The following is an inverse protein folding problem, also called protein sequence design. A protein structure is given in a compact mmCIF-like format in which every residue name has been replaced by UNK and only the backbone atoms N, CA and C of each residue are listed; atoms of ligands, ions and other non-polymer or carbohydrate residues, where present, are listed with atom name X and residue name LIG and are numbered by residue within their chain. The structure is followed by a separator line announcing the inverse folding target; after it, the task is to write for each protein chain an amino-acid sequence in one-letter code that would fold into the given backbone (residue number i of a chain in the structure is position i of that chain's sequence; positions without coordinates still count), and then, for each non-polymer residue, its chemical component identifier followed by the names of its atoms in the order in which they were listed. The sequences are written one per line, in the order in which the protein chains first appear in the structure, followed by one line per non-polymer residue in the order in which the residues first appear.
data_IF_433062587436
#
_entry.id   IF_433062587436
#
_cell.length_a   1.000
_cell.length_b   1.000
_cell.length_c   1.000
_cell.angle_alpha   90.00
_cell.angle_beta   90.00
_cell.angle_gamma   90.00
#
_symmetry.space_group_name_H-M   'P 1'
#
loop_
_entity.id
_entity.type
_entity.pdbx_description
1 polymer ?
#
# COMPACT_ATOMS: atom_id res chain seq x y z
N UNK A 1 -8.45 -2.32 -8.39
CA UNK A 1 -7.42 -1.10 -8.72
C UNK A 1 -6.62 -0.96 -7.38
N UNK A 2 -5.27 -0.97 -7.28
CA UNK A 2 -4.67 -0.40 -6.22
C UNK A 2 -4.55 1.08 -6.07
N UNK A 3 -4.48 1.28 -4.58
CA UNK A 3 -4.55 2.74 -4.19
C UNK A 3 -3.62 2.50 -3.04
N UNK A 4 -2.82 3.85 -3.17
CA UNK A 4 -1.76 4.14 -1.92
C UNK A 4 -1.82 5.34 -1.35
N UNK A 5 -2.20 4.96 0.05
CA UNK A 5 -1.86 6.36 0.46
C UNK A 5 -0.70 6.67 1.24
N UNK A 6 -0.36 7.93 1.08
CA UNK A 6 1.37 8.36 0.90
C UNK A 6 1.02 9.93 1.90
N UNK A 7 2.41 10.30 2.08
CA UNK A 7 2.65 11.84 2.90
C UNK A 7 3.85 12.40 2.05
N UNK A 8 4.20 13.29 1.78
CA UNK A 8 5.60 14.20 1.17
C UNK A 8 6.62 13.31 2.41
N UNK A 9 7.46 13.61 2.17
CA UNK A 9 9.26 12.86 2.35
C UNK A 9 9.03 11.75 3.21
N UNK A 10 8.08 10.85 2.92
CA UNK A 10 7.55 9.38 3.64
C UNK A 10 8.67 8.56 3.12
N UNK A 11 9.69 7.28 3.41
CA UNK A 11 10.82 7.13 2.86
C UNK A 11 10.09 5.35 2.54
N UNK A 12 9.56 5.11 3.10
CA UNK A 12 8.58 3.90 3.23
C UNK A 12 7.81 4.00 1.94
N UNK A 13 6.88 5.23 1.56
CA UNK A 13 6.21 5.92 0.55
C UNK A 13 6.65 5.74 -0.83
N UNK A 14 8.21 6.29 -0.66
CA UNK A 14 8.69 6.21 -2.17
C UNK A 14 9.18 4.81 -2.54
N UNK A 15 9.99 4.00 -1.08
CA UNK A 15 9.85 2.95 -1.57
C UNK A 15 8.66 1.83 -2.30
N UNK A 16 7.76 2.17 -1.79
CA UNK A 16 6.53 1.36 -2.24
C UNK A 16 6.06 1.43 -3.54
N UNK A 17 5.95 2.92 -4.28
CA UNK A 17 5.65 3.48 -5.21
C UNK A 17 6.72 3.03 -6.13
N UNK A 18 8.20 3.14 -6.07
CA UNK A 18 9.10 2.47 -6.83
C UNK A 18 8.86 1.29 -7.44
N UNK A 19 8.74 0.12 -6.08
CA UNK A 19 8.45 -1.10 -6.55
C UNK A 19 7.28 -0.94 -7.21
N UNK A 20 5.89 -0.55 -6.99
CA UNK A 20 4.66 -0.62 -7.90
C UNK A 20 5.50 -0.17 -9.21
N UNK A 21 5.77 0.61 -9.66
CA UNK A 21 6.50 1.37 -10.66
C UNK A 21 7.31 0.17 -11.57
N UNK A 22 8.22 -0.44 -11.01
CA UNK A 22 9.10 -1.60 -11.16
C UNK A 22 8.09 -2.68 -11.60
N UNK A 23 7.29 -3.07 -11.25
CA UNK A 23 6.56 -4.43 -11.68
C UNK A 23 5.43 -3.94 -12.82
N UNK A 24 5.43 -2.17 -12.84
CA UNK A 24 4.36 -2.06 -13.61
C UNK A 24 2.49 -1.99 -13.46
N UNK A 25 2.55 -2.16 -12.18
CA UNK A 25 1.54 -2.27 -11.29
C UNK A 25 0.43 -0.85 -11.18
N UNK A 26 -0.49 -0.69 -11.92
CA UNK A 26 -1.35 0.45 -11.99
C UNK A 26 -2.14 0.71 -10.64
N UNK A 27 -1.42 2.40 -10.18
CA UNK A 27 -2.08 2.60 -9.00
C UNK A 27 -2.43 3.95 -8.73
N UNK A 28 -3.77 4.34 -7.91
CA UNK A 28 -4.12 5.72 -7.68
C UNK A 28 -3.28 6.00 -6.38
N UNK A 29 -2.46 6.89 -6.57
CA UNK A 29 -1.76 7.85 -5.15
C UNK A 29 -2.50 9.00 -4.66
N UNK A 30 -2.97 8.58 -3.31
CA UNK A 30 -3.78 9.65 -2.25
C UNK A 30 -3.17 10.00 -1.30
N UNK A 31 -2.26 11.25 -1.76
CA UNK A 31 -1.62 12.13 -0.89
C UNK A 31 -2.91 12.15 0.51
N UNK A 32 -2.28 11.68 1.58
CA UNK A 32 -3.07 12.22 2.63
C UNK A 32 -3.31 13.53 3.07
N UNK A 33 -2.44 14.60 2.83
CA UNK A 33 -2.17 16.48 2.98
C UNK A 33 -3.22 16.95 1.95
N UNK A 34 -3.28 16.35 0.71
CA UNK A 34 -3.62 16.67 -0.65
C UNK A 34 -5.32 16.57 -1.03
N UNK A 35 -5.18 15.30 -0.48
CA UNK A 35 -6.63 14.47 -0.27
C UNK A 35 -7.35 14.25 0.55
N UNK A 36 -8.18 14.64 1.01
CA UNK A 36 -8.38 14.46 2.26
C UNK A 36 -9.51 13.14 2.40
N UNK A 37 -9.24 12.10 2.94
CA UNK A 37 -9.67 10.82 3.41
C UNK A 37 -10.81 10.66 4.13
N UNK A 38 -11.61 10.02 3.53
CA UNK A 38 -12.92 10.44 4.04
C UNK A 38 -13.21 8.92 5.25
N UNK A 39 -14.21 8.82 5.50
CA UNK A 39 -14.82 8.09 6.77
C UNK A 39 -15.32 6.81 5.91
N UNK A 40 -15.57 6.84 4.57
CA UNK A 40 -15.67 5.25 3.92
C UNK A 40 -14.66 4.98 3.24
N UNK A 41 -13.13 5.75 3.13
CA UNK A 41 -12.08 5.00 2.79
C UNK A 41 -11.79 4.22 3.75
N UNK A 42 -11.95 4.68 5.26
CA UNK A 42 -10.93 4.04 6.15
C UNK A 42 -11.91 3.06 6.32
N UNK A 43 -13.36 2.46 6.40
CA UNK A 43 -14.08 1.61 6.78
C UNK A 43 -13.61 0.90 5.28
N UNK A 44 -13.28 0.91 4.42
CA UNK A 44 -12.86 0.12 3.11
C UNK A 44 -11.78 -0.27 3.81
N UNK A 45 -10.46 0.56 4.07
CA UNK A 45 -9.72 -0.12 5.09
C UNK A 45 -9.52 -1.04 6.15
N UNK A 46 -10.45 -0.72 7.17
CA UNK A 46 -10.78 -1.49 8.21
C UNK A 46 -11.32 -2.91 7.60
N UNK A 47 -12.00 -2.92 6.86
CA UNK A 47 -12.67 -4.22 6.15
C UNK A 47 -11.35 -5.63 5.56
N UNK A 48 -10.30 -4.86 5.65
CA UNK A 48 -9.33 -6.00 5.51
C UNK A 48 -8.41 -5.91 6.59
N UNK A 49 -8.46 -5.38 7.43
CA UNK A 49 -7.53 -5.66 8.89
C UNK A 49 -7.84 -6.84 9.38
N UNK A 50 -6.48 -7.22 10.47
CA UNK A 50 -7.02 -8.71 11.08
C UNK A 50 -7.65 -7.36 12.82
N UNK A 51 -6.63 -6.66 12.92
CA UNK A 51 -6.55 -5.83 14.45
C UNK A 51 -7.46 -4.53 14.02
N UNK A 52 -8.22 -4.30 13.34
CA UNK A 52 -8.83 -3.09 13.53
C UNK A 52 -7.73 -2.12 13.42
N UNK A 53 -8.13 -1.11 14.22
CA UNK A 53 -7.48 0.36 13.90
C UNK A 53 -6.11 0.17 14.03
N UNK A 54 -5.77 -0.28 15.28
CA UNK A 54 -4.54 -0.83 15.59
C UNK A 54 -3.90 -1.23 14.27
N UNK A 55 -3.86 -2.03 13.39
CA UNK A 55 -2.93 -2.08 11.84
C UNK A 55 -2.84 -0.60 11.30
N UNK A 56 -3.90 0.06 11.55
CA UNK A 56 -3.19 1.30 10.58
C UNK A 56 -3.25 2.71 11.09
N UNK A 57 -3.24 2.73 12.60
CA UNK A 57 -3.20 4.00 13.12
C UNK A 57 -1.68 4.24 13.99
N UNK A 58 -1.02 5.16 14.04
CA UNK A 58 -0.02 5.52 15.14
C UNK A 58 -0.60 5.74 16.70
N UNK A 59 -0.63 5.34 17.56
CA UNK A 59 -1.28 5.72 18.53
C UNK A 59 0.05 6.51 19.48
N UNK A 60 1.34 6.26 18.72
CA UNK A 60 2.70 7.29 18.83
C UNK A 60 2.48 8.50 18.37
N UNK A 61 1.67 9.38 17.52
CA UNK A 61 1.68 9.95 16.58
C UNK A 61 1.77 11.41 17.73
N UNK A 62 2.30 12.32 16.81
CA UNK A 62 1.90 13.69 17.69
C UNK A 62 0.44 14.33 18.25
N UNK A 63 -0.36 14.05 17.51
CA UNK A 63 -1.67 14.47 17.19
C UNK A 63 -2.45 13.67 18.35
N UNK A 64 -1.92 12.07 19.02
CA UNK A 64 -3.03 11.55 19.71
C UNK A 64 -2.35 12.30 20.97
N UNK A 65 -0.76 12.61 20.96
CA UNK A 65 -0.24 13.44 22.44
C UNK A 65 -0.75 14.63 23.02
N UNK A 66 -0.45 15.30 21.78
CA UNK A 66 -1.40 16.84 22.19
C UNK A 66 -2.95 17.11 22.05
N UNK A 67 -3.57 15.70 22.00
CA UNK A 67 -5.30 15.66 22.10
C UNK A 67 -5.08 14.95 23.59
N UNK A 68 -4.32 14.44 23.98
CA UNK A 68 -4.44 13.69 25.09
C UNK A 68 -5.04 12.82 25.29
N UNK A 69 -5.45 11.84 24.26
CA UNK A 69 -6.50 10.89 23.52
C UNK A 69 -5.67 9.72 23.66
N UNK A 70 -6.24 8.77 24.36
CA UNK A 70 -5.79 7.25 24.12
C UNK A 70 -7.05 6.84 22.96
N UNK A 71 -6.71 6.08 22.09
CA UNK A 71 -7.26 5.22 20.93
C UNK A 71 -8.07 3.99 21.62
N UNK A 72 -7.71 3.38 22.80
CA UNK A 72 -8.49 2.12 23.39
C UNK A 72 -9.94 2.88 24.04
N UNK A 73 -9.61 4.10 24.95
CA UNK A 73 -10.90 4.94 25.08
C UNK A 73 -11.30 5.49 24.44
N UNK A 74 -11.53 5.49 22.94
CA UNK A 74 -12.42 6.12 22.25
C UNK A 74 -13.03 5.01 21.42
N UNK A 75 -14.25 5.74 21.39
CA UNK A 75 -15.28 4.58 20.56
C UNK A 75 -14.71 4.90 18.89
N UNK A 76 -15.81 3.70 18.24
CA UNK A 76 -15.78 3.60 16.79
C UNK A 76 -15.56 4.83 15.88
N UNK A 77 -16.32 5.46 16.40
CA UNK A 77 -17.13 6.84 15.48
C UNK A 77 -16.68 8.15 16.28
N UNK A 78 -16.10 7.74 17.28
CA UNK A 78 -14.83 9.13 17.46
C UNK A 78 -13.70 9.14 16.83
N UNK A 79 -13.22 7.67 17.21
CA UNK A 79 -11.83 7.51 16.30
C UNK A 79 -11.73 7.71 14.81
N UNK A 80 -12.98 7.36 13.88
CA UNK A 80 -13.08 7.85 12.81
C UNK A 80 -12.73 9.23 12.12
N UNK A 81 -13.85 10.00 13.23
CA UNK A 81 -13.59 11.45 13.16
C UNK A 81 -12.14 12.41 13.34
N UNK A 82 -11.72 11.76 14.54
CA UNK A 82 -10.55 11.54 14.91
C UNK A 82 -9.10 11.88 13.54
N UNK A 83 -9.88 10.46 12.89
CA UNK A 83 -8.30 9.94 12.13
C UNK A 83 -8.75 10.98 10.40
N UNK A 84 -10.00 11.09 10.68
CA UNK A 84 -10.39 12.56 9.11
C UNK A 84 -10.34 13.38 9.24
N UNK A 85 -10.17 13.82 10.79
CA UNK A 85 -9.23 15.66 11.45
C UNK A 85 -8.18 15.20 11.28
N UNK A 86 -7.23 14.37 12.09
CA UNK A 86 -5.80 14.20 11.55
C UNK A 86 -5.50 12.93 11.10
N UNK A 87 -5.39 13.02 9.54
CA UNK A 87 -4.97 11.87 8.91
C UNK A 87 -3.68 11.60 8.80
N UNK A 88 -2.84 12.07 9.90
CA UNK A 88 -1.17 11.94 10.19
C UNK A 88 -1.15 10.73 11.17
N UNK A 89 -1.99 10.86 11.95
CA UNK A 89 -2.39 9.45 12.61
C UNK A 89 -2.07 8.36 11.95
N UNK A 90 -2.45 8.18 10.34
CA UNK A 90 -2.75 6.52 10.10
C UNK A 90 -0.88 6.49 9.48
N UNK A 91 -0.63 5.38 9.70
CA UNK A 91 0.43 4.65 9.49
C UNK A 91 0.55 4.44 7.75
N UNK A 92 2.00 4.82 7.35
CA UNK A 92 2.29 5.05 5.87
C UNK A 92 3.47 4.42 5.49
N UNK A 93 3.39 3.78 4.08
CA UNK A 93 1.98 3.87 3.16
C UNK A 93 1.17 2.92 3.94
N UNK A 94 -0.48 3.21 3.17
CA UNK A 94 -1.36 2.25 3.24
C UNK A 94 -1.85 1.87 1.95
N UNK A 95 -1.72 0.91 1.41
CA UNK A 95 -1.56 0.34 -0.12
C UNK A 95 -2.65 -0.79 -0.05
N UNK A 96 -3.42 -0.77 -0.53
CA UNK A 96 -4.90 -1.47 -0.70
C UNK A 96 -5.59 -1.81 -1.94
N UNK A 97 -5.90 -2.78 -2.20
CA UNK A 97 -7.31 -3.15 -3.16
C UNK A 97 -8.38 -3.90 -3.06
N UNK A 98 -9.15 -4.19 -4.02
CA UNK A 98 -10.18 -5.29 -3.65
C UNK A 98 -10.26 -6.37 -2.47
N UNK A 99 -8.86 -6.78 -2.50
CA UNK A 99 -8.64 -8.21 -1.56
C UNK A 99 -7.72 -8.07 -0.61
N UNK A 100 -6.67 -7.25 -0.71
CA UNK A 100 -4.74 -6.85 -0.51
C UNK A 100 -4.92 -5.53 0.70
N UNK A 101 -4.22 -5.47 1.59
CA UNK A 101 -3.94 -4.74 2.67
C UNK A 101 -2.40 -4.48 2.68
N UNK A 102 -1.64 -3.96 3.08
CA UNK A 102 -0.55 -3.86 3.41
C UNK A 102 -0.32 -2.51 3.91
N UNK A 103 -0.10 -2.36 5.48
CA UNK A 103 0.63 -1.31 6.24
C UNK A 103 1.85 -1.53 6.22
N UNK A 104 2.16 0.25 5.67
CA UNK A 104 4.14 -0.08 5.74
C UNK A 104 4.50 -0.54 4.72
N UNK A 105 6.14 -0.37 4.23
CA UNK A 105 6.55 -1.30 3.29
C UNK A 105 7.61 -2.29 4.11
N UNK A 106 7.28 -3.27 2.84
CA UNK A 106 8.00 -4.48 3.56
C UNK A 106 8.08 -5.43 2.21
N UNK A 107 9.37 -5.78 1.65
CA UNK A 107 9.75 -5.87 0.60
C UNK A 107 9.15 -7.36 -0.25
N UNK A 108 8.68 -8.21 0.93
CA UNK A 108 8.63 -9.82 1.02
C UNK A 108 6.69 -9.26 1.15
N UNK A 109 5.82 -8.85 1.41
CA UNK A 109 4.64 -8.29 1.86
C UNK A 109 4.36 -7.55 0.76
N UNK A 110 4.86 -6.94 0.32
CA UNK A 110 3.94 -6.43 -0.86
C UNK A 110 3.66 -6.97 -2.45
N UNK A 111 4.29 -7.87 -2.55
CA UNK A 111 4.55 -9.05 -2.96
C UNK A 111 3.02 -9.52 -3.30
N UNK A 112 2.08 -9.53 -2.30
CA UNK A 112 1.25 -10.01 -2.85
C UNK A 112 0.38 -9.19 -3.54
N UNK A 113 0.57 -7.73 -4.02
CA UNK A 113 -0.56 -6.93 -5.04
C UNK A 113 0.41 -7.28 -6.48
N UNK A 114 1.17 -8.66 -6.63
CA UNK A 114 1.52 -8.96 -8.01
C UNK A 114 0.56 -9.48 -9.04
N UNK A 115 0.55 -9.06 -10.19
CA UNK A 115 -0.56 -9.62 -10.66
C UNK A 115 -0.26 -11.35 -10.80
N UNK A 116 -1.68 -11.88 -10.99
CA UNK A 116 -1.39 -13.85 -11.16
C UNK A 116 -0.85 -14.36 -11.71
N UNK A 117 -0.10 -13.98 -12.73
CA UNK A 117 0.51 -14.31 -14.00
C UNK A 117 2.30 -14.21 -13.44
N UNK A 118 2.14 -13.42 -12.94
CA UNK A 118 3.35 -13.08 -12.53
C UNK A 118 3.87 -14.31 -11.28
N UNK A 119 2.46 -13.88 -10.06
CA UNK A 119 2.84 -15.14 -8.79
C UNK A 119 3.11 -16.29 -9.05
N UNK A 120 2.66 -16.74 -10.07
CA UNK A 120 3.10 -18.08 -10.50
C UNK A 120 4.70 -18.29 -11.02
N UNK A 121 5.38 -17.49 -11.61
CA UNK A 121 6.95 -17.31 -12.05
C UNK A 121 7.53 -17.46 -10.92
N UNK A 122 6.92 -16.47 -9.63
CA UNK A 122 7.63 -15.97 -8.30
C UNK A 122 8.14 -16.96 -7.84
N UNK A 123 7.86 -17.92 -7.49
CA UNK A 123 8.75 -19.75 -6.25
C UNK A 123 10.08 -20.00 -6.77
N UNK A 124 11.07 -18.99 -7.25
CA UNK A 124 12.42 -19.76 -7.18
C UNK A 124 13.48 -19.30 -6.22
N UNK A 125 13.33 -20.19 -4.90
CA UNK A 125 13.76 -19.89 -3.99
C UNK A 125 15.14 -20.17 -3.34
N UNK A 126 15.70 -20.35 -4.56
CA UNK A 126 17.42 -20.37 -4.58
C UNK A 126 17.90 -20.80 -6.06
N UNK A 127 18.66 -19.50 -6.34
CA UNK A 127 19.26 -19.55 -7.79
C UNK A 127 20.98 -18.65 -7.32
N UNK A 128 22.33 -19.75 -6.87
CA UNK A 128 22.90 -19.20 -6.73
C UNK A 128 23.66 -19.23 -8.68
N UNK A 129 23.76 -18.17 -9.03
CA UNK A 129 25.08 -17.87 -10.49
C UNK A 129 24.22 -18.91 -11.76
N UNK A 130 23.03 -18.44 -12.03
CA UNK A 130 22.51 -18.93 -13.06
C UNK A 130 21.64 -18.49 -14.21
N UNK A 131 22.20 -17.98 -15.36
CA UNK A 131 20.56 -17.59 -16.88
C UNK A 131 19.17 -18.03 -16.03
N UNK A 132 19.07 -17.16 -15.25
CA UNK A 132 17.71 -17.63 -14.15
C UNK A 132 16.24 -17.59 -15.58
N UNK A 133 15.69 -18.88 -15.97
CA UNK A 133 14.60 -18.56 -16.71
C UNK A 133 13.79 -17.84 -16.03
N UNK A 134 13.40 -18.17 -14.39
CA UNK A 134 12.61 -16.70 -13.52
C UNK A 134 12.89 -15.31 -14.01
N UNK A 135 14.08 -15.01 -13.96
CA UNK A 135 14.34 -13.62 -14.14
C UNK A 135 13.75 -13.09 -15.51
N UNK A 136 14.45 -14.07 -16.66
CA UNK A 136 13.66 -13.98 -17.82
C UNK A 136 12.49 -14.50 -18.16
N UNK A 137 11.21 -14.66 -17.40
CA UNK A 137 9.89 -14.57 -17.38
C UNK A 137 9.50 -13.80 -16.87
N UNK A 138 10.25 -13.15 -15.84
CA UNK A 138 9.70 -11.79 -15.67
C UNK A 138 9.40 -10.48 -15.70
N UNK A 139 11.12 -10.27 -16.90
CA UNK A 139 11.38 -9.58 -17.71
C UNK A 139 10.48 -9.71 -18.94
N UNK A 140 10.04 -11.02 -19.52
CA UNK A 140 8.76 -11.32 -20.57
C UNK A 140 7.25 -10.76 -20.12
N UNK A 141 7.32 -11.12 -18.85
CA UNK A 141 5.71 -10.77 -18.50
C UNK A 141 5.56 -9.67 -18.12
N UNK A 142 6.44 -8.50 -17.80
CA UNK A 142 6.92 -7.28 -17.70
C UNK A 142 7.21 -6.27 -19.35
N UNK A 143 7.44 -7.02 -20.05
CA UNK A 143 7.64 -6.31 -21.04
C UNK A 143 6.07 -6.90 -22.01
N UNK A 144 5.87 -7.72 -22.06
CA UNK A 144 4.59 -7.69 -22.87
C UNK A 144 3.52 -6.55 -22.13
N UNK A 145 3.41 -6.77 -20.94
CA UNK A 145 2.71 -5.85 -20.39
C UNK A 145 2.82 -4.42 -20.27
N UNK A 146 4.57 -3.98 -20.66
CA UNK A 146 4.64 -2.76 -21.00
C UNK A 146 4.35 -2.25 -22.89
N UNK A 147 4.27 -3.25 -23.76
CA UNK A 147 3.86 -2.88 -24.95
C UNK A 147 2.15 -3.05 -24.69
N UNK A 148 1.70 -3.83 -24.20
CA UNK A 148 -0.40 -3.17 -23.92
C UNK A 148 -0.52 -2.04 -23.57
N UNK A 149 0.27 -1.22 -22.71
CA UNK A 149 0.24 -0.16 -22.20
C UNK A 149 0.79 1.18 -23.02
N UNK A 150 2.10 1.04 -23.98
CA UNK A 150 1.89 2.05 -24.92
C UNK A 150 0.96 2.12 -26.15
N UNK A 151 0.15 0.81 -26.44
CA UNK A 151 -0.30 0.60 -27.35
C UNK A 151 -1.80 1.19 -27.29
N UNK A 152 -2.34 1.39 -26.08
CA UNK A 152 -3.49 2.13 -25.89
C UNK A 152 -3.30 3.69 -25.68
N UNK A 153 -2.58 4.34 -25.49
CA UNK A 153 -1.73 5.57 -25.79
C UNK A 153 -1.73 7.12 -27.18
N UNK A 154 -2.29 5.87 -27.97
CA UNK A 154 -2.40 6.70 -29.21
C UNK A 154 -3.69 6.53 -29.91
#
# INVERSE_FOLDING_TARGET
MVEIYTSPSCSSCRKAKKWLDEYGIKYIEKNLFVTKITREDIKQILEKTENGFEDIISTRSKAFKENNLDADEMTINELLDFIVENPSVLRRPIIVDKHRLQVGYNDEEIRCFLPRELRNVIYCKNCDNCNCSYVNALERALSDNFIENTSKRN
#
